data_IF_211459344722
#
_entry.id   IF_211459344722
#
_cell.length_a   1.000
_cell.length_b   1.000
_cell.length_c   1.000
_cell.angle_alpha   90.00
_cell.angle_beta   90.00
_cell.angle_gamma   90.00
#
_symmetry.space_group_name_H-M   'P 1'
#
loop_
_entity.id
_entity.type
_entity.pdbx_description
1 polymer ?
#
# COMPACT_ATOMS: atom_id res chain seq x y z
N UNK A 1 -24.47 4.32 -0.27
CA UNK A 1 -22.91 5.38 -0.53
C UNK A 1 -23.36 5.85 0.75
N UNK A 2 -22.85 6.01 2.01
CA UNK A 2 -22.78 6.68 2.53
C UNK A 2 -22.17 8.43 2.81
N UNK A 3 -22.81 8.86 3.31
CA UNK A 3 -22.59 11.02 3.61
C UNK A 3 -21.27 11.36 3.06
N UNK A 4 -19.90 11.01 3.96
CA UNK A 4 -18.59 10.76 3.65
C UNK A 4 -18.02 10.81 2.08
N UNK A 5 -18.57 9.47 1.44
CA UNK A 5 -18.71 8.60 0.03
C UNK A 5 -18.71 9.35 -0.21
N UNK A 6 -20.14 10.44 -0.54
CA UNK A 6 -20.76 11.19 -1.46
C UNK A 6 -20.48 12.09 -1.86
N UNK A 7 -19.89 13.06 -0.33
CA UNK A 7 -19.38 14.33 -0.20
C UNK A 7 -17.91 14.51 -1.03
N UNK A 8 -17.23 13.22 -0.75
CA UNK A 8 -15.83 13.27 -1.15
C UNK A 8 -15.80 13.10 -3.31
N UNK A 9 -16.67 11.63 -3.45
CA UNK A 9 -16.72 11.64 -4.62
C UNK A 9 -17.44 12.79 -5.78
N UNK A 10 -18.48 13.49 -5.11
CA UNK A 10 -19.10 14.84 -5.25
C UNK A 10 -17.81 15.62 -5.39
N UNK A 11 -16.93 16.00 -4.65
CA UNK A 11 -15.76 17.27 -4.87
C UNK A 11 -14.94 16.98 -5.72
N UNK A 12 -14.52 15.45 -6.06
CA UNK A 12 -13.73 15.53 -7.48
C UNK A 12 -14.38 15.27 -8.66
N UNK A 13 -15.62 14.55 -8.94
CA UNK A 13 -16.50 15.09 -10.06
C UNK A 13 -16.30 16.56 -10.65
N UNK A 14 -15.70 17.56 -9.94
CA UNK A 14 -15.62 18.95 -10.30
C UNK A 14 -14.83 19.32 -10.80
N UNK A 15 -13.93 18.03 -11.35
CA UNK A 15 -12.25 18.22 -12.13
C UNK A 15 -11.91 17.00 -13.11
N UNK A 16 -12.90 16.06 -12.85
CA UNK A 16 -13.18 15.21 -14.13
C UNK A 16 -13.68 15.72 -15.39
N UNK A 17 -12.58 15.22 -16.03
CA UNK A 17 -13.03 16.00 -17.66
C UNK A 17 -12.45 17.34 -17.60
N UNK A 18 -12.21 18.28 -16.83
CA UNK A 18 -12.02 19.56 -17.12
C UNK A 18 -10.06 19.75 -17.17
N UNK A 19 -9.50 18.70 -16.85
CA UNK A 19 -7.91 18.88 -17.71
C UNK A 19 -7.43 17.47 -17.92
N UNK A 20 -7.25 16.77 -19.21
CA UNK A 20 -7.00 16.04 -19.78
C UNK A 20 -5.86 15.64 -19.36
N UNK A 21 -5.10 16.82 -18.93
CA UNK A 21 -3.77 16.11 -18.52
C UNK A 21 -3.88 15.54 -17.06
N UNK A 22 -4.63 16.82 -16.12
CA UNK A 22 -4.47 15.62 -15.19
C UNK A 22 -5.45 14.28 -14.86
N UNK A 23 -6.19 14.23 -15.97
CA UNK A 23 -7.12 12.94 -15.82
C UNK A 23 -5.59 11.80 -16.16
N UNK A 24 -4.86 12.01 -16.99
CA UNK A 24 -3.79 11.43 -17.79
C UNK A 24 -2.80 11.18 -16.52
N UNK A 25 -2.43 11.92 -16.03
CA UNK A 25 -1.38 11.72 -15.01
C UNK A 25 -1.97 11.42 -14.09
N UNK A 26 -3.08 11.35 -12.71
CA UNK A 26 -3.44 10.98 -12.35
C UNK A 26 -3.46 9.31 -12.69
N UNK A 27 -4.31 8.99 -13.52
CA UNK A 27 -4.39 7.59 -14.14
C UNK A 27 -3.46 6.82 -14.70
N UNK A 28 -1.65 7.58 -14.81
CA UNK A 28 -1.12 7.01 -15.06
C UNK A 28 0.37 7.03 -13.49
N UNK A 29 -0.25 7.02 -12.27
CA UNK A 29 0.41 7.44 -10.72
C UNK A 29 -0.63 6.17 -10.67
N UNK A 30 -1.56 6.01 -10.65
CA UNK A 30 -2.54 5.32 -10.49
C UNK A 30 -2.48 3.20 -11.01
N UNK A 31 -1.90 3.26 -12.03
CA UNK A 31 -1.41 2.37 -13.00
C UNK A 31 0.26 1.63 -13.06
N UNK A 32 1.07 3.03 -12.73
CA UNK A 32 2.59 2.95 -12.68
C UNK A 32 3.12 2.70 -10.91
N UNK A 33 3.14 1.19 -10.61
CA UNK A 33 3.93 1.21 -9.39
C UNK A 33 5.10 1.66 -9.04
N UNK A 34 5.89 2.16 -10.26
CA UNK A 34 7.59 2.78 -10.13
C UNK A 34 6.55 3.91 -9.63
N UNK A 35 5.77 4.64 -9.99
CA UNK A 35 5.83 6.15 -9.99
C UNK A 35 4.54 6.14 -8.31
N UNK A 36 4.03 5.70 -8.28
CA UNK A 36 3.24 5.19 -6.57
C UNK A 36 3.88 4.63 -6.00
N UNK A 37 4.98 3.29 -5.78
CA UNK A 37 5.07 2.83 -4.82
C UNK A 37 6.49 2.80 -4.46
N UNK A 38 7.31 3.27 -5.84
CA UNK A 38 8.80 3.18 -5.72
C UNK A 38 9.16 4.22 -4.91
N UNK A 39 9.06 5.68 -4.54
CA UNK A 39 8.82 6.72 -3.63
C UNK A 39 9.31 5.93 -1.86
N UNK A 40 8.07 5.59 -1.83
CA UNK A 40 8.11 4.79 -0.51
C UNK A 40 9.19 3.14 -0.15
N UNK A 41 9.68 3.04 -1.18
CA UNK A 41 11.13 1.45 -1.37
C UNK A 41 11.68 2.60 -1.28
N UNK A 42 12.41 3.25 -2.17
CA UNK A 42 13.12 4.28 -2.03
C UNK A 42 13.67 4.67 -0.68
N UNK A 43 12.64 5.73 0.08
CA UNK A 43 12.80 6.32 0.88
C UNK A 43 12.97 4.96 2.55
N UNK A 44 12.68 3.96 2.23
CA UNK A 44 12.90 2.81 3.11
C UNK A 44 14.51 2.21 2.78
N UNK A 45 14.59 2.55 1.84
CA UNK A 45 16.20 2.38 1.37
C UNK A 45 17.13 3.19 1.63
N UNK A 46 16.67 4.34 1.69
CA UNK A 46 17.79 5.56 2.06
C UNK A 46 17.20 5.55 3.63
N UNK A 47 16.60 5.55 4.11
CA UNK A 47 16.76 5.31 5.98
C UNK A 47 17.46 4.15 6.49
N UNK A 48 18.02 3.31 5.28
CA UNK A 48 18.45 1.88 5.87
C UNK A 48 19.63 1.80 5.79
N UNK A 49 20.49 3.02 5.03
CA UNK A 49 21.66 3.06 5.17
C UNK A 49 21.96 4.65 5.88
N UNK A 50 20.78 5.47 6.34
CA UNK A 50 21.53 6.67 7.13
C UNK A 50 22.49 6.18 8.13
N UNK A 51 23.55 6.44 8.24
CA UNK A 51 24.69 6.35 9.17
C UNK A 51 24.56 7.27 10.93
N UNK A 52 25.06 6.66 12.13
CA UNK A 52 24.07 7.30 12.89
C UNK A 52 24.42 6.22 14.43
N UNK A 53 24.77 6.57 15.25
CA UNK A 53 25.17 5.83 16.86
C UNK A 53 23.62 4.65 16.90
N UNK A 54 22.57 5.14 16.57
CA UNK A 54 21.55 4.80 16.54
C UNK A 54 21.21 3.59 14.97
N UNK A 55 21.65 3.21 14.50
CA UNK A 55 21.27 2.55 13.27
C UNK A 55 20.94 1.49 13.16
N UNK A 56 21.16 0.73 14.37
CA UNK A 56 20.83 -1.02 14.33
C UNK A 56 19.15 -0.70 14.82
N UNK A 57 19.11 0.03 15.64
CA UNK A 57 17.70 0.34 16.38
C UNK A 57 17.01 0.67 15.17
N UNK A 58 17.06 1.82 13.89
CA UNK A 58 16.00 2.50 13.14
C UNK A 58 16.28 0.88 12.30
N UNK A 59 17.32 0.11 12.01
CA UNK A 59 17.19 -1.06 10.86
C UNK A 59 16.18 -1.97 11.21
N UNK A 60 16.16 -1.84 13.12
CA UNK A 60 14.67 -3.07 13.38
C UNK A 60 13.59 -2.34 13.66
N UNK A 61 13.44 -0.97 13.66
CA UNK A 61 12.52 -0.28 13.25
C UNK A 61 11.82 -0.63 11.67
N UNK A 62 12.98 -0.61 10.50
CA UNK A 62 12.41 -0.37 9.59
C UNK A 62 12.03 -1.85 8.89
N UNK A 63 12.47 -2.78 9.87
CA UNK A 63 12.27 -4.16 9.45
C UNK A 63 11.07 -4.97 10.12
N UNK A 64 10.75 -3.90 11.32
CA UNK A 64 9.48 -3.93 11.93
C UNK A 64 7.90 -3.78 11.43
N UNK A 65 8.13 -2.52 10.35
CA UNK A 65 7.54 -1.60 9.81
C UNK A 65 7.22 -2.01 8.81
N UNK A 66 8.11 -2.86 7.71
CA UNK A 66 7.74 -3.84 6.39
C UNK A 66 7.05 -4.53 7.03
N UNK A 67 7.27 -5.63 7.99
CA UNK A 67 6.53 -6.97 8.03
C UNK A 67 5.38 -6.68 8.31
N UNK A 68 4.92 -5.55 9.70
CA UNK A 68 3.76 -4.74 9.94
C UNK A 68 2.93 -4.27 8.69
N UNK A 69 3.70 -3.80 7.95
CA UNK A 69 2.63 -3.42 6.55
C UNK A 69 2.15 -4.56 5.16
N UNK A 70 3.25 -6.08 5.48
CA UNK A 70 2.57 -7.23 4.56
C UNK A 70 1.03 -7.68 5.56
N UNK A 71 1.84 -7.95 6.60
CA UNK A 71 0.34 -8.27 8.11
C UNK A 71 -0.74 -7.43 7.89
N UNK A 72 -0.72 -6.15 7.72
CA UNK A 72 -1.78 -5.01 7.40
C UNK A 72 -2.09 -5.09 6.18
N UNK A 73 -1.61 -5.71 4.96
CA UNK A 73 -2.02 -5.87 3.76
C UNK A 73 -2.51 -7.55 3.28
N UNK A 74 -2.63 -8.21 4.30
CA UNK A 74 -2.73 -9.56 4.68
C UNK A 74 -4.33 -10.03 5.41
N UNK A 75 -4.22 -8.70 6.16
CA UNK A 75 -5.48 -8.57 7.12
C UNK A 75 -6.60 -8.08 6.44
N UNK A 76 -5.65 -6.93 5.63
CA UNK A 76 -7.11 -6.41 4.38
C UNK A 76 -7.67 -7.16 3.53
N UNK A 77 -6.85 -8.11 2.80
CA UNK A 77 -7.40 -8.99 1.90
C UNK A 77 -7.75 -10.42 2.73
N UNK A 78 -7.40 -10.33 3.77
CA UNK A 78 -8.44 -11.50 4.46
C UNK A 78 -10.27 -10.74 4.51
N UNK A 79 -9.91 -9.62 4.72
CA UNK A 79 -11.46 -8.53 5.45
C UNK A 79 -11.98 -8.56 3.39
N UNK A 80 -11.68 -8.47 2.90
CA UNK A 80 -12.21 -8.34 1.60
C UNK A 80 -12.70 -9.46 1.19
N UNK A 81 -12.32 -10.86 1.41
CA UNK A 81 -13.14 -12.33 1.68
C UNK A 81 -14.26 -12.18 2.64
N UNK A 82 -13.67 -11.83 3.40
CA UNK A 82 -14.66 -12.24 4.74
C UNK A 82 -16.17 -11.06 5.44
N UNK A 83 -15.94 -10.23 4.60
CA UNK A 83 -17.08 -9.21 4.44
C UNK A 83 -17.49 -9.18 3.77
N UNK A 84 -18.84 -8.82 3.40
CA UNK A 84 -20.39 -8.54 2.68
C UNK A 84 -19.16 -7.58 1.35
N UNK A 85 -19.72 -8.10 0.30
CA UNK A 85 -19.47 -7.66 -1.11
C UNK A 85 -19.54 -6.32 -1.04
N UNK A 86 -18.04 -5.54 -1.42
CA UNK A 86 -19.11 -4.20 -1.53
C UNK A 86 -18.31 -3.65 -3.49
N UNK A 87 -19.18 -3.66 -4.15
CA UNK A 87 -18.65 -2.84 -5.75
C UNK A 87 -17.62 -1.79 -5.33
N UNK A 88 -16.97 -1.81 -6.29
CA UNK A 88 -16.18 -0.72 -5.95
C UNK A 88 -16.37 0.75 -7.27
N UNK A 89 -16.27 2.02 -6.63
CA UNK A 89 -17.34 2.94 -7.12
C UNK A 89 -16.91 3.22 -8.48
N UNK A 90 -15.99 3.01 -9.78
CA UNK A 90 -16.35 2.78 -10.96
C UNK A 90 -16.93 1.50 -11.44
N UNK A 91 -17.62 0.93 -10.88
CA UNK A 91 -18.49 -0.44 -11.06
C UNK A 91 -19.24 -0.18 -10.87
N UNK A 92 -20.14 1.06 -10.04
CA UNK A 92 -21.25 1.09 -10.07
C UNK A 92 -22.07 2.09 -11.03
N UNK A 93 -23.27 1.52 -11.75
CA UNK A 93 -23.63 2.02 -13.42
C UNK A 93 -24.13 3.04 -12.64
N UNK A 94 -24.33 3.47 -11.55
CA UNK A 94 -24.52 5.30 -11.09
C UNK A 94 -23.78 6.23 -11.32
N UNK A 95 -22.55 5.60 -11.12
CA UNK A 95 -21.25 6.53 -10.59
C UNK A 95 -20.22 6.12 -12.09
N UNK A 96 -20.17 4.91 -12.60
CA UNK A 96 -19.29 4.87 -13.70
C UNK A 96 -18.87 6.05 -14.43
N UNK A 97 -20.18 6.99 -15.26
CA UNK A 97 -19.64 7.84 -16.41
C UNK A 97 -19.23 8.89 -15.69
N UNK A 98 -18.84 9.17 -14.35
CA UNK A 98 -18.04 10.23 -13.41
C UNK A 98 -16.87 10.08 -13.52
N UNK A 99 -16.39 8.99 -13.90
CA UNK A 99 -14.91 8.57 -13.68
C UNK A 99 -13.89 8.98 -14.82
N UNK A 100 -12.52 9.19 -14.65
CA UNK A 100 -12.04 9.43 -15.63
C UNK A 100 -11.40 7.56 -16.70
N UNK A 101 -11.72 8.06 -17.77
CA UNK A 101 -11.35 6.57 -18.74
C UNK A 101 -10.17 6.25 -18.64
N UNK A 102 -9.86 4.29 -19.08
CA UNK A 102 -8.22 4.71 -19.06
C UNK A 102 -7.96 3.49 -18.10
N UNK A 103 -9.06 2.66 -16.81
CA UNK A 103 -9.00 2.11 -16.00
C UNK A 103 -9.37 0.95 -16.52
N UNK A 104 -8.48 -0.82 -16.45
CA UNK A 104 -8.62 -2.25 -16.84
C UNK A 104 -10.22 -2.21 -16.14
N UNK A 105 -11.22 -2.10 -16.47
CA UNK A 105 -12.25 -2.67 -15.36
C UNK A 105 -12.49 -4.28 -15.27
N UNK A 106 -12.54 -4.76 -16.02
CA UNK A 106 -11.96 -6.24 -16.35
C UNK A 106 -11.32 -7.39 -14.68
N UNK A 107 -10.00 -6.15 -14.85
CA UNK A 107 -9.65 -6.88 -13.64
C UNK A 107 -9.58 -6.97 -12.25
N UNK A 108 -10.77 -6.14 -11.92
CA UNK A 108 -11.43 -5.76 -10.88
C UNK A 108 -12.87 -5.88 -10.10
N UNK A 109 -13.49 -6.47 -11.31
CA UNK A 109 -14.99 -7.30 -11.32
C UNK A 109 -15.08 -8.41 -10.32
N UNK A 110 -14.09 -8.91 -9.48
CA UNK A 110 -14.26 -10.05 -9.26
C UNK A 110 -14.03 -9.93 -7.33
N UNK A 111 -13.49 -8.41 -7.07
CA UNK A 111 -13.03 -8.31 -5.91
C UNK A 111 -13.69 -6.81 -5.51
N UNK A 112 -14.30 -7.55 -3.42
CA UNK A 112 -14.97 -6.22 -3.09
C UNK A 112 -13.77 -4.82 -2.52
N UNK A 113 -14.24 -3.58 -3.18
CA UNK A 113 -13.78 -2.59 -2.83
C UNK A 113 -13.06 -2.48 -1.28
N UNK A 114 -13.68 -3.24 -0.03
CA UNK A 114 -13.79 -2.41 1.10
C UNK A 114 -12.60 -3.95 2.01
N UNK A 115 -11.81 -3.34 3.17
CA UNK A 115 -10.59 -2.53 2.81
C UNK A 115 -9.62 -2.52 2.18
N UNK A 116 -9.27 -0.95 1.51
CA UNK A 116 -7.90 -1.14 0.97
C UNK A 116 -6.26 -1.58 1.19
N UNK A 117 -6.72 -2.33 0.78
CA UNK A 117 -5.00 -3.25 0.60
C UNK A 117 -3.82 -2.07 0.65
N UNK A 118 -3.94 -1.23 -0.46
CA UNK A 118 -2.99 -0.71 -0.60
C UNK A 118 -2.64 0.61 0.49
N UNK A 119 -4.09 1.02 1.24
CA UNK A 119 -3.81 2.15 1.90
C UNK A 119 -3.19 1.39 3.24
N UNK A 120 -3.76 -0.12 3.63
CA UNK A 120 -3.06 -0.36 4.79
C UNK A 120 -1.82 -0.75 4.74
N UNK A 121 -0.95 -1.28 3.71
CA UNK A 121 0.78 -1.73 3.58
C UNK A 121 0.95 -0.38 3.57
N UNK A 122 0.71 0.59 2.63
CA UNK A 122 1.57 2.09 2.58
C UNK A 122 1.40 3.32 4.02
N UNK A 123 0.48 3.09 4.71
CA UNK A 123 0.19 3.54 5.98
C UNK A 123 0.95 3.36 7.18
N UNK A 124 0.98 1.48 7.11
CA UNK A 124 1.57 0.94 8.31
C UNK A 124 3.39 1.37 8.14
N UNK A 125 3.64 1.64 6.91
CA UNK A 125 5.30 1.69 6.21
C UNK A 125 5.24 3.03 6.88
N UNK A 126 4.61 3.79 6.40
CA UNK A 126 4.30 5.77 7.03
C UNK A 126 4.70 5.74 8.38
N UNK A 127 3.64 5.30 9.24
CA UNK A 127 3.80 4.93 10.29
C UNK A 127 4.83 4.69 11.27
N UNK A 128 5.88 3.31 10.47
CA UNK A 128 6.60 3.15 10.72
C UNK A 128 7.95 4.15 10.48
N UNK A 129 7.77 4.71 9.33
CA UNK A 129 8.87 5.46 9.63
C UNK A 129 8.77 6.62 10.50
N UNK A 130 8.15 7.08 11.06
CA UNK A 130 8.35 8.24 12.42
C UNK A 130 9.08 7.82 13.58
N UNK A 131 8.95 6.14 13.64
CA UNK A 131 10.58 5.39 14.58
C UNK A 131 11.72 5.67 14.03
N UNK A 132 11.46 5.67 12.57
CA UNK A 132 13.27 6.18 12.55
C UNK A 132 13.37 7.94 12.47
N UNK A 133 12.74 8.51 11.87
CA UNK A 133 12.54 9.52 11.21
C UNK A 133 11.70 10.82 11.27
N UNK A 134 11.20 11.42 12.10
CA UNK A 134 10.25 12.61 11.95
C UNK A 134 10.02 13.01 10.18
N UNK A 135 10.90 13.20 9.63
CA UNK A 135 10.92 13.80 8.41
C UNK A 135 10.38 12.74 7.20
N UNK A 136 11.37 11.68 7.49
CA UNK A 136 10.77 9.92 6.45
C UNK A 136 9.55 9.68 6.84
N UNK A 137 8.78 10.15 8.47
CA UNK A 137 7.01 9.85 8.42
C UNK A 137 6.48 10.47 8.44
N UNK A 138 6.86 11.85 7.99
CA UNK A 138 5.64 12.88 6.96
C UNK A 138 5.96 13.00 5.54
N UNK A 139 7.22 13.12 5.35
CA UNK A 139 7.10 13.07 3.65
C UNK A 139 6.15 11.55 3.07
N UNK A 140 6.58 10.47 3.79
CA UNK A 140 6.22 9.30 3.64
C UNK A 140 4.36 9.40 3.77
N UNK A 141 3.86 9.71 4.69
CA UNK A 141 2.29 10.11 4.95
C UNK A 141 1.91 11.15 3.78
N UNK A 142 2.84 12.17 3.52
CA UNK A 142 1.91 13.24 2.83
C UNK A 142 2.32 12.23 1.14
N UNK A 143 3.30 11.32 1.20
CA UNK A 143 3.18 10.50 -0.50
C UNK A 143 2.16 9.95 -0.44
N UNK A 144 1.99 8.71 1.06
CA UNK A 144 0.57 7.73 0.94
C UNK A 144 -0.68 8.33 0.48
N UNK A 145 -0.90 9.79 1.32
CA UNK A 145 -1.96 10.48 1.36
C UNK A 145 -2.65 10.57 -0.13
N UNK A 146 -1.62 11.62 -0.72
CA UNK A 146 -1.66 13.06 -1.79
C UNK A 146 -1.31 11.84 -3.05
N UNK A 147 -0.73 10.80 -2.86
CA UNK A 147 -0.38 10.21 -4.33
C UNK A 147 -0.68 8.94 -4.13
N UNK A 148 -0.34 8.13 -2.97
CA UNK A 148 -1.47 6.94 -3.20
C UNK A 148 -2.69 6.52 -3.08
N UNK A 149 -3.05 7.07 -1.93
CA UNK A 149 -4.82 7.09 -1.81
C UNK A 149 -5.41 7.87 -2.74
N UNK A 150 -5.20 9.50 -2.56
CA UNK A 150 -6.21 9.91 -2.99
C UNK A 150 -6.18 10.06 -4.76
N UNK A 151 -5.35 9.27 -5.69
CA UNK A 151 -5.52 8.94 -6.78
C UNK A 151 -6.28 7.75 -6.93
N UNK A 152 -6.53 6.70 -5.95
CA UNK A 152 -7.61 5.62 -5.90
C UNK A 152 -8.75 6.11 -5.95
N UNK A 153 -9.50 6.92 -5.07
CA UNK A 153 -10.71 7.58 -4.73
C UNK A 153 -10.46 8.27 -6.11
N UNK A 154 -9.89 9.28 -6.17
CA UNK A 154 -9.81 9.50 -7.89
C UNK A 154 -10.38 9.15 -9.48
N UNK A 155 -9.95 7.77 -9.37
CA UNK A 155 -9.74 6.94 -10.23
C UNK A 155 -11.25 5.69 -10.18
N UNK A 156 -12.01 5.80 -8.78
CA UNK A 156 -13.08 5.54 -8.68
C UNK A 156 -12.73 3.91 -8.39
N UNK A 157 -11.35 3.82 -8.19
CA UNK A 157 -11.02 2.03 -7.34
C UNK A 157 -11.43 1.67 -5.89
N UNK A 158 -11.34 3.08 -5.15
CA UNK A 158 -12.10 2.84 -3.96
C UNK A 158 -12.93 4.16 -3.32
N UNK A 159 -13.51 4.14 -2.50
CA UNK A 159 -14.25 5.02 -1.25
C UNK A 159 -13.52 5.15 -0.86
N UNK A 160 -13.53 6.76 -0.18
CA UNK A 160 -12.41 7.58 0.88
C UNK A 160 -13.21 6.86 2.05
N UNK A 161 -14.00 5.88 2.33
CA UNK A 161 -14.43 4.95 3.96
C UNK A 161 -13.22 3.46 3.79
N UNK A 162 -13.44 3.12 2.80
CA UNK A 162 -12.14 1.76 1.83
C UNK A 162 -10.99 2.27 2.60
N UNK A 163 -10.18 3.29 2.06
CA UNK A 163 -9.47 4.22 2.69
C UNK A 163 -8.97 4.26 3.59
N UNK A 164 -9.72 4.92 4.66
CA UNK A 164 -9.95 5.36 5.60
C UNK A 164 -9.75 4.14 6.62
N UNK A 165 -10.27 3.14 6.48
CA UNK A 165 -10.43 1.57 7.17
C UNK A 165 -9.26 0.83 7.06
N UNK A 166 -8.46 0.60 5.43
CA UNK A 166 -7.10 0.33 5.24
C UNK A 166 -6.22 1.19 5.82
N UNK A 167 -6.13 2.82 6.06
CA UNK A 167 -5.32 3.30 6.80
C UNK A 167 -4.61 2.70 8.49
N UNK A 168 -6.33 2.91 8.94
CA UNK A 168 -6.33 2.65 10.34
C UNK A 168 -5.79 1.03 10.76
N UNK A 169 -6.55 -0.10 9.67
CA UNK A 169 -6.02 -1.52 10.12
C UNK A 169 -4.36 -0.94 10.45
N UNK A 170 -3.56 -0.36 8.79
CA UNK A 170 -2.26 -0.24 8.71
C UNK A 170 -1.73 0.38 9.72
N UNK A 171 -1.71 1.66 10.32
CA UNK A 171 -1.44 1.96 11.33
C UNK A 171 -1.53 1.26 12.57
N UNK A 172 -3.05 0.82 13.20
CA UNK A 172 -2.96 0.10 14.76
C UNK A 172 -1.67 -0.98 14.46
N UNK A 173 -1.59 -1.88 13.44
CA UNK A 173 -0.46 -3.08 13.34
C UNK A 173 0.85 -2.44 13.18
N UNK A 174 1.10 -1.55 12.05
CA UNK A 174 2.55 -0.07 12.56
C UNK A 174 2.65 -0.27 14.06
N UNK A 175 1.61 0.65 14.41
CA UNK A 175 1.90 0.84 15.66
C UNK A 175 2.42 -0.51 17.25
N UNK A 176 2.05 -1.72 16.90
CA UNK A 176 2.05 -3.00 17.64
C UNK A 176 3.42 -3.54 17.18
N UNK A 177 3.39 -3.59 15.71
CA UNK A 177 4.69 -3.99 15.10
C UNK A 177 6.36 -3.32 15.93
N UNK A 178 5.98 -2.14 15.95
CA UNK A 178 6.97 -1.28 16.57
C UNK A 178 7.09 -1.30 18.23
N UNK A 179 6.17 -1.82 18.64
CA UNK A 179 6.44 -1.89 20.04
C UNK A 179 7.35 -2.90 20.44
N UNK A 180 8.14 -2.10 21.44
CA UNK A 180 9.70 -2.91 21.76
C UNK A 180 9.41 -4.55 21.45
N UNK A 181 9.05 -5.12 22.44
CA UNK A 181 9.28 -6.52 22.39
C UNK A 181 8.80 -6.88 20.93
N UNK A 182 7.69 -6.79 20.58
CA UNK A 182 7.43 -7.20 18.47
C UNK A 182 8.58 -6.90 17.69
N UNK A 183 8.73 -5.36 18.28
CA UNK A 183 10.08 -5.10 17.16
C UNK A 183 11.08 -6.04 17.30
N UNK A 184 11.60 -6.11 17.95
CA UNK A 184 13.21 -6.84 18.69
C UNK A 184 12.81 -8.35 18.69
N UNK A 185 11.54 -8.91 18.80
CA UNK A 185 10.98 -10.51 17.86
C UNK A 185 11.59 -10.57 16.36
N UNK A 186 10.74 -10.06 15.69
CA UNK A 186 10.70 -9.89 14.44
C UNK A 186 11.69 -9.39 13.34
N UNK A 187 12.56 -8.74 14.32
CA UNK A 187 13.89 -8.36 13.33
C UNK A 187 14.87 -9.36 13.80
N UNK A 188 14.56 -9.99 15.11
CA UNK A 188 15.87 -10.87 15.46
C UNK A 188 16.44 -11.63 14.19
N UNK A 189 15.76 -12.30 13.26
CA UNK A 189 16.46 -13.28 12.34
C UNK A 189 16.76 -11.98 11.02
N UNK A 190 16.26 -11.35 11.13
CA UNK A 190 16.28 -10.77 9.75
C UNK A 190 18.04 -9.78 10.02
N UNK A 191 17.96 -9.44 11.26
CA UNK A 191 19.18 -8.82 11.60
C UNK A 191 20.63 -9.59 11.81
N UNK A 192 20.18 -11.09 12.86
CA UNK A 192 20.98 -12.00 12.09
C UNK A 192 22.01 -12.29 11.11
N UNK A 193 20.78 -12.26 9.90
CA UNK A 193 21.13 -12.69 8.88
C UNK A 193 21.93 -11.40 7.98
N UNK A 194 21.55 -10.84 8.33
CA UNK A 194 21.99 -9.14 7.84
C UNK A 194 23.83 -9.12 8.63
N UNK A 195 23.60 -9.69 9.53
CA UNK A 195 25.41 -9.14 10.43
C UNK A 195 26.35 -10.51 9.60
N UNK A 196 25.68 -11.86 9.27
CA UNK A 196 26.08 -13.04 9.18
C UNK A 196 26.46 -13.02 7.80
N UNK A 197 25.70 -12.90 6.80
CA UNK A 197 25.47 -12.93 5.40
C UNK A 197 24.84 -12.01 4.39
N UNK A 198 25.74 -10.43 4.42
CA UNK A 198 25.41 -9.72 4.18
C UNK A 198 24.88 -9.40 2.75
N UNK A 199 25.90 -10.42 1.66
CA UNK A 199 25.17 -10.04 0.30
C UNK A 199 23.80 -10.84 -0.21
N UNK A 200 23.69 -12.02 0.70
CA UNK A 200 22.30 -12.57 0.64
C UNK A 200 21.23 -12.09 0.59
N UNK A 201 21.53 -11.66 2.08
CA UNK A 201 20.22 -10.54 2.79
C UNK A 201 19.98 -8.91 1.87
N UNK A 202 20.91 -8.57 1.31
CA UNK A 202 20.59 -7.62 0.24
C UNK A 202 19.64 -8.07 -0.72
N UNK A 203 20.15 -8.98 -1.22
CA UNK A 203 19.74 -10.13 -2.70
C UNK A 203 18.39 -9.88 -2.19
N UNK A 204 17.93 -10.58 -0.81
CA UNK A 204 16.44 -11.30 -0.77
C UNK A 204 15.83 -9.73 -0.19
N UNK A 205 16.50 -8.68 0.24
CA UNK A 205 15.66 -7.64 0.59
C UNK A 205 15.54 -6.83 -0.96
N UNK A 206 16.40 -6.60 -1.56
CA UNK A 206 16.39 -6.26 -3.35
C UNK A 206 14.72 -6.89 -3.52
N UNK A 207 14.66 -8.19 -3.67
CA UNK A 207 13.53 -9.01 -3.99
C UNK A 207 12.38 -8.52 -3.23
N UNK A 208 12.40 -8.72 -1.93
CA UNK A 208 11.02 -8.21 -1.38
C UNK A 208 11.00 -6.95 -1.41
N UNK A 209 11.83 -5.93 -1.87
CA UNK A 209 11.33 -3.85 -1.78
C UNK A 209 11.02 -4.10 -3.23
N UNK A 210 10.75 -5.32 -4.33
CA UNK A 210 10.65 -5.31 -5.59
C UNK A 210 8.74 -5.73 -5.19
N UNK A 211 9.26 -7.08 -4.41
CA UNK A 211 7.17 -7.39 -4.13
C UNK A 211 6.57 -6.06 -3.22
N UNK A 212 6.91 -5.63 -2.71
CA UNK A 212 5.99 -4.35 -2.08
C UNK A 212 5.76 -3.33 -2.90
N UNK A 213 6.51 -2.93 -4.08
CA UNK A 213 6.26 -2.14 -4.92
C UNK A 213 5.53 -2.16 -6.00
N UNK A 214 5.79 -3.52 -6.23
CA UNK A 214 4.26 -4.30 -6.95
C UNK A 214 3.05 -4.50 -6.21
N UNK A 215 3.13 -4.65 -5.41
CA UNK A 215 2.45 -5.06 -4.05
C UNK A 215 1.77 -7.00 -4.21
N UNK A 216 2.88 -7.33 -4.45
CA UNK A 216 3.26 -8.87 -4.88
C UNK A 216 1.84 -9.25 -6.19
N UNK A 217 1.97 -8.18 -7.10
CA UNK A 217 1.25 -9.04 -8.25
C UNK A 217 1.91 -9.98 -8.73
N UNK A 218 3.19 -9.59 -9.11
CA UNK A 218 3.79 -11.10 -9.90
C UNK A 218 3.55 -12.50 -9.07
N UNK A 219 3.67 -12.06 -7.50
CA UNK A 219 3.35 -13.53 -6.83
C UNK A 219 1.79 -14.10 -7.22
N UNK A 220 1.05 -13.03 -6.82
CA UNK A 220 -0.45 -13.30 -7.16
C UNK A 220 -0.80 -14.08 -8.87
N UNK A 221 -0.11 -13.51 -9.61
CA UNK A 221 0.19 -13.81 -10.96
C UNK A 221 0.50 -15.18 -11.17
N UNK A 222 1.75 -15.58 -10.61
CA UNK A 222 1.97 -16.78 -10.79
C UNK A 222 1.09 -17.86 -9.78
N UNK A 223 0.58 -17.53 -8.51
CA UNK A 223 -0.26 -18.26 -8.24
C UNK A 223 -1.25 -18.79 -8.59
N UNK A 224 -2.02 -17.63 -9.44
CA UNK A 224 -3.59 -17.93 -10.26
C UNK A 224 -3.08 -18.82 -11.35
N UNK A 225 -2.11 -18.88 -11.85
CA UNK A 225 -0.95 -19.74 -12.97
C UNK A 225 -0.95 -20.95 -12.63
N UNK A 226 -0.53 -21.08 -11.53
CA UNK A 226 -0.10 -22.60 -10.94
C UNK A 226 -1.42 -23.50 -10.77
N UNK A 227 -2.36 -23.13 -10.13
CA UNK A 227 -3.89 -22.96 -9.12
C UNK A 227 -4.58 -23.77 -10.66
N UNK A 228 -4.83 -22.78 -11.69
CA UNK A 228 -5.34 -22.94 -13.27
C UNK A 228 -4.50 -24.44 -13.90
N UNK A 229 -3.41 -24.25 -13.62
CA UNK A 229 -2.56 -25.60 -14.52
C UNK A 229 -2.95 -26.43 -13.35
N UNK A 230 -3.16 -26.66 -12.38
CA UNK A 230 -3.30 -27.92 -10.91
C UNK A 230 -4.67 -28.12 -11.01
N UNK A 231 -5.66 -27.60 -11.10
CA UNK A 231 -6.98 -27.65 -11.37
C UNK A 231 -7.81 -27.04 -12.28
N UNK A 232 -7.44 -28.41 -13.82
CA UNK A 232 -8.00 -27.65 -15.12
C UNK A 232 -9.66 -28.12 -14.86
#
# INVERSE_FOLDING_TARGET
>A
MNFLDAGVISFFQQFYGQSALLDWFVGLVTRSCFLKNGFIVSLLWWCWFQTSETQEIRRKHLVASIVGGVVAAGVARYLVVALPFRARPILEPTLHSLFPTGVNLESFGGFSSFPSDHAALFSAIAVGLFFVSRKAGILGSCWVLLVICLSRVYTGLHYPTDILAGAAIGCAIALIANAPCIRDWVSRLPMAWHRRHCASFYAAAFLGAWQIATLFDDMRSFGNTLLSALMP
#
